data_IF_422999177804
#
_entry.id   IF_422999177804
#
_cell.length_a   1.000
_cell.length_b   1.000
_cell.length_c   1.000
_cell.angle_alpha   90.00
_cell.angle_beta   90.00
_cell.angle_gamma   90.00
#
_symmetry.space_group_name_H-M   'P 1'
#
loop_
_entity.id
_entity.type
_entity.pdbx_description
1 polymer ?
#
# COMPACT_ATOMS: atom_id res chain seq x y z
N UNK A 1 10.12 5.59 -20.97
CA UNK A 1 10.62 6.88 -20.25
C UNK A 1 11.60 6.28 -19.26
N UNK A 2 13.17 6.30 -19.47
CA UNK A 2 14.06 6.27 -18.66
C UNK A 2 13.83 7.29 -17.64
N UNK A 3 13.81 6.88 -16.26
CA UNK A 3 13.63 8.35 -15.25
C UNK A 3 15.34 8.18 -15.01
N UNK A 4 15.96 9.48 -15.67
CA UNK A 4 17.52 9.76 -14.47
C UNK A 4 17.42 10.49 -13.51
N UNK A 5 18.60 9.60 -12.68
CA UNK A 5 18.44 9.98 -10.66
C UNK A 5 18.74 11.94 -10.83
N UNK A 6 19.57 12.56 -11.59
CA UNK A 6 19.63 13.56 -12.06
C UNK A 6 18.60 14.66 -12.43
N UNK A 7 16.97 14.02 -12.62
CA UNK A 7 16.27 15.13 -13.14
C UNK A 7 14.80 14.45 -12.13
N UNK A 8 15.11 13.75 -11.22
CA UNK A 8 14.32 13.61 -10.09
C UNK A 8 15.35 14.23 -8.83
N UNK A 9 16.62 14.91 -8.72
CA UNK A 9 16.96 15.21 -7.55
C UNK A 9 16.29 16.81 -7.71
N UNK A 10 15.73 17.23 -6.27
CA UNK A 10 15.19 17.97 -5.62
C UNK A 10 13.38 18.80 -7.24
N UNK A 11 13.06 17.16 -7.59
CA UNK A 11 11.78 17.43 -8.45
C UNK A 11 10.95 16.26 -7.98
N UNK A 12 9.67 17.19 -7.51
CA UNK A 12 8.04 16.48 -7.30
C UNK A 12 7.26 16.62 -8.10
N UNK A 13 6.60 15.94 -8.73
CA UNK A 13 5.45 15.91 -9.78
C UNK A 13 4.56 14.85 -9.83
N UNK A 14 3.42 15.33 -10.06
CA UNK A 14 2.31 13.65 -10.81
C UNK A 14 2.71 13.81 -11.93
N UNK A 15 2.34 12.00 -12.34
CA UNK A 15 2.71 11.72 -13.37
C UNK A 15 1.71 10.38 -13.91
N UNK A 16 1.56 10.66 -14.59
CA UNK A 16 0.27 9.41 -15.64
C UNK A 16 -1.02 9.58 -15.65
N UNK A 17 -1.60 11.24 -15.28
CA UNK A 17 -2.79 11.76 -15.35
C UNK A 17 -3.93 11.05 -16.51
N UNK A 18 -3.32 11.26 -17.62
CA UNK A 18 -4.02 10.76 -18.81
C UNK A 18 -4.17 9.38 -18.30
N UNK A 19 -3.92 8.36 -17.92
CA UNK A 19 -4.16 7.16 -17.59
C UNK A 19 -2.93 6.54 -17.27
N UNK A 20 -2.66 6.04 -15.77
CA UNK A 20 -1.70 5.03 -15.33
C UNK A 20 -2.00 3.77 -15.68
N UNK A 21 -1.03 2.75 -16.06
CA UNK A 21 -1.04 1.11 -16.66
C UNK A 21 -2.02 0.48 -15.32
N UNK A 22 -1.85 0.96 -14.12
CA UNK A 22 -2.61 0.55 -12.70
C UNK A 22 -3.89 0.89 -12.94
N UNK A 23 -4.17 1.74 -12.88
CA UNK A 23 -5.68 2.51 -12.64
C UNK A 23 -6.36 1.02 -12.78
N UNK A 24 -6.65 0.62 -14.20
CA UNK A 24 -7.70 -0.34 -14.60
C UNK A 24 -7.65 -1.57 -13.60
N UNK A 25 -6.63 -1.98 -13.30
CA UNK A 25 -5.92 -3.20 -12.73
C UNK A 25 -6.89 -2.84 -11.43
N UNK A 26 -6.57 -1.58 -10.67
CA UNK A 26 -7.21 -1.20 -9.39
C UNK A 26 -8.69 -1.38 -9.68
N UNK A 27 -9.08 -0.85 -10.51
CA UNK A 27 -10.34 -0.58 -10.53
C UNK A 27 -11.29 -1.65 -10.48
N UNK A 28 -10.55 -2.79 -11.11
CA UNK A 28 -11.28 -4.31 -11.55
C UNK A 28 -11.14 -5.28 -9.89
N UNK A 29 -9.87 -5.11 -9.33
CA UNK A 29 -9.89 -5.32 -8.01
C UNK A 29 -11.02 -4.83 -7.27
N UNK A 30 -10.91 -3.78 -6.74
CA UNK A 30 -12.32 -2.90 -6.14
C UNK A 30 -13.27 -3.15 -6.11
N UNK A 31 -13.84 -3.13 -8.11
CA UNK A 31 -15.24 -3.89 -8.69
C UNK A 31 -15.57 -5.23 -8.03
N UNK A 32 -14.17 -5.92 -7.80
CA UNK A 32 -14.77 -7.43 -7.65
C UNK A 32 -14.98 -7.60 -6.16
N UNK A 33 -14.24 -6.86 -4.92
CA UNK A 33 -14.20 -6.54 -3.86
C UNK A 33 -15.49 -6.07 -3.07
N UNK A 34 -16.28 -5.34 -4.04
CA UNK A 34 -17.21 -3.89 -3.47
C UNK A 34 -18.63 -4.95 -3.94
N UNK A 35 -18.07 -6.16 -4.69
CA UNK A 35 -19.75 -6.66 -5.47
C UNK A 35 -20.08 -5.59 -6.64
N UNK A 36 -19.56 -4.56 -7.02
CA UNK A 36 -20.20 -3.46 -7.78
C UNK A 36 -19.72 -2.97 -8.72
N UNK A 37 -19.99 -2.67 -9.77
CA UNK A 37 -19.72 -1.70 -11.11
C UNK A 37 -18.87 -0.35 -11.24
N UNK A 38 -19.93 0.08 -10.07
CA UNK A 38 -20.30 1.82 -9.83
C UNK A 38 -19.67 1.80 -8.80
N UNK A 39 -17.77 1.85 -8.41
CA UNK A 39 -17.28 2.13 -8.00
C UNK A 39 -16.16 3.50 -8.96
N UNK A 40 -15.92 4.45 -8.24
CA UNK A 40 -15.04 5.57 -9.08
C UNK A 40 -13.66 5.50 -8.42
N UNK A 41 -12.47 5.29 -9.11
CA UNK A 41 -11.28 5.77 -8.66
C UNK A 41 -10.45 6.86 -8.96
N UNK A 42 -9.73 7.89 -8.16
CA UNK A 42 -9.15 8.29 -8.53
C UNK A 42 -7.74 7.99 -8.07
N UNK A 43 -6.64 7.98 -8.98
CA UNK A 43 -5.62 7.30 -8.92
C UNK A 43 -4.75 8.28 -9.25
N UNK A 44 -3.94 9.21 -8.41
CA UNK A 44 -2.71 10.67 -8.98
C UNK A 44 -1.24 9.76 -8.41
N UNK A 45 -0.15 9.05 -8.89
CA UNK A 45 0.81 8.92 -8.95
C UNK A 45 1.80 9.75 -8.64
N UNK A 46 2.76 10.10 -7.98
CA UNK A 46 3.76 10.99 -8.23
C UNK A 46 5.05 10.35 -8.06
N UNK A 47 6.06 11.15 -8.64
CA UNK A 47 7.49 10.64 -8.48
C UNK A 47 8.25 11.88 -7.09
N UNK A 48 8.72 11.30 -6.41
CA UNK A 48 9.23 12.09 -5.31
C UNK A 48 10.97 11.88 -5.94
N UNK A 49 12.04 12.59 -5.34
CA UNK A 49 13.23 12.44 -5.17
C UNK A 49 14.08 11.67 -4.17
N UNK A 50 12.72 10.41 -3.71
CA UNK A 50 13.42 9.15 -3.22
C UNK A 50 14.12 8.12 -3.70
N UNK A 51 15.51 7.73 -3.26
CA UNK A 51 15.92 6.39 -3.69
C UNK A 51 14.93 5.04 -3.89
N UNK A 52 13.82 4.69 -3.25
CA UNK A 52 13.50 3.39 -3.17
C UNK A 52 12.00 4.01 -1.83
N UNK A 53 10.87 3.21 -2.09
CA UNK A 53 9.79 3.24 -1.90
C UNK A 53 8.52 3.74 -2.55
N UNK A 54 7.18 2.79 -1.65
CA UNK A 54 5.96 3.75 -2.37
C UNK A 54 5.62 3.84 -0.81
N UNK A 55 4.26 4.88 -0.66
CA UNK A 55 3.96 5.54 0.08
C UNK A 55 2.52 6.05 -0.74
N UNK A 56 1.48 5.04 -0.27
CA UNK A 56 0.32 5.63 -0.45
C UNK A 56 -0.79 6.12 0.78
N UNK A 57 -1.71 7.24 0.34
CA UNK A 57 -2.24 7.84 1.25
C UNK A 57 -3.49 7.24 0.29
N UNK A 58 -4.38 6.95 1.11
CA UNK A 58 -6.26 6.33 0.60
C UNK A 58 -6.79 7.07 1.40
N UNK A 59 -8.03 7.65 0.76
CA UNK A 59 -8.96 8.59 1.04
C UNK A 59 -10.41 7.85 1.02
N UNK A 60 -10.97 7.31 1.90
CA UNK A 60 -12.31 6.34 1.91
C UNK A 60 -13.20 6.98 2.60
N UNK A 61 -14.63 6.82 2.51
CA UNK A 61 -15.92 8.03 2.67
C UNK A 61 -16.46 6.74 3.08
N UNK A 62 -16.85 6.65 4.46
CA UNK A 62 -18.11 5.53 5.18
C UNK A 62 -19.27 6.06 4.68
N UNK A 63 -20.29 5.26 4.18
CA UNK A 63 -21.93 5.35 3.19
C UNK A 63 -22.73 5.94 4.41
N UNK A 64 -22.08 5.78 5.74
CA UNK A 64 -23.08 6.47 7.02
C UNK A 64 -22.12 6.71 8.02
N UNK A 65 -21.77 8.03 8.66
CA UNK A 65 -20.81 8.37 9.35
C UNK A 65 -21.28 8.20 11.19
N UNK A 66 -22.47 7.83 11.06
CA UNK A 66 -22.83 7.60 12.20
C UNK A 66 -22.54 5.84 12.80
N UNK A 67 -21.81 5.21 11.88
CA UNK A 67 -21.05 3.70 11.78
C UNK A 67 -19.93 3.89 12.80
N UNK A 68 -20.52 2.83 14.15
CA UNK A 68 -19.24 3.00 15.08
C UNK A 68 -18.56 1.80 14.77
N UNK A 69 -17.41 1.43 13.95
CA UNK A 69 -16.53 0.95 13.91
C UNK A 69 -15.18 1.24 14.73
N UNK A 70 -14.82 0.32 14.97
CA UNK A 70 -13.04 -0.20 15.18
C UNK A 70 -12.67 -0.53 14.07
N UNK A 71 -12.18 0.56 13.54
CA UNK A 71 -11.29 0.38 12.15
C UNK A 71 -9.77 -0.19 12.51
N UNK A 72 -9.30 -0.53 13.67
CA UNK A 72 -7.63 -0.41 14.41
C UNK A 72 -8.13 -2.17 14.25
N UNK A 73 -9.06 -2.60 14.82
CA UNK A 73 -9.18 -3.80 15.34
C UNK A 73 -9.99 -4.77 13.92
N UNK A 74 -10.99 -3.74 12.98
CA UNK A 74 -11.05 -4.69 11.69
C UNK A 74 -9.64 -5.07 10.55
N UNK A 75 -8.61 -4.21 11.21
CA UNK A 75 -7.69 -4.38 10.26
C UNK A 75 -6.64 -5.35 10.63
N UNK A 76 -6.42 -5.57 11.97
CA UNK A 76 -5.77 -5.80 12.74
C UNK A 76 -6.54 -7.55 12.65
N UNK A 77 -8.03 -7.95 12.39
CA UNK A 77 -8.32 -9.21 12.47
C UNK A 77 -7.89 -9.58 10.67
N UNK A 78 -8.53 -8.39 9.94
CA UNK A 78 -8.09 -8.83 8.84
C UNK A 78 -7.23 -9.31 8.29
N UNK A 79 -5.61 -9.12 8.77
CA UNK A 79 -4.76 -8.73 8.46
C UNK A 79 -3.76 -9.96 9.41
N UNK A 80 -4.20 -10.49 10.40
CA UNK A 80 -3.76 -11.64 11.58
C UNK A 80 -2.94 -12.28 11.00
N UNK A 81 -3.42 -13.10 9.92
CA UNK A 81 -2.29 -14.23 9.28
C UNK A 81 -1.68 -13.99 8.27
N UNK A 82 -1.76 -12.73 8.23
CA UNK A 82 -0.91 -12.23 6.51
C UNK A 82 0.55 -11.64 7.39
N UNK A 83 1.61 -12.62 7.23
CA UNK A 83 2.80 -12.71 7.79
C UNK A 83 3.24 -11.26 7.21
N UNK A 84 3.30 -10.90 5.85
CA UNK A 84 4.03 -9.81 5.30
C UNK A 84 2.89 -8.54 5.52
N UNK A 85 2.07 -7.91 6.00
CA UNK A 85 1.32 -7.23 6.49
C UNK A 85 1.26 -6.89 7.60
N UNK A 86 1.98 -6.00 8.22
CA UNK A 86 2.08 -5.18 9.74
C UNK A 86 0.64 -4.05 9.77
N UNK A 87 0.17 -4.17 10.30
CA UNK A 87 -0.84 -3.01 10.98
C UNK A 87 -0.45 -2.62 12.24
N UNK A 88 -0.11 -1.35 11.84
CA UNK A 88 0.84 -0.49 12.94
C UNK A 88 0.28 0.08 13.89
N UNK A 89 0.14 0.07 15.15
CA UNK A 89 -0.61 0.63 16.09
C UNK A 89 -1.59 1.91 15.95
N UNK A 90 -2.38 2.03 16.42
CA UNK A 90 -3.25 3.01 16.53
C UNK A 90 -2.23 4.32 16.92
N UNK A 91 -2.66 5.70 15.53
CA UNK A 91 -1.96 6.68 15.83
C UNK A 91 -0.77 6.99 15.41
N UNK A 92 -0.04 5.89 14.72
CA UNK A 92 1.06 5.38 13.57
C UNK A 92 1.03 6.02 12.65
N UNK A 93 2.55 6.62 12.39
CA UNK A 93 2.30 7.36 10.49
C UNK A 93 3.82 6.71 10.09
N UNK A 94 3.52 5.16 9.21
CA UNK A 94 4.60 4.65 8.49
C UNK A 94 5.08 5.50 7.82
N UNK A 95 6.64 5.11 7.64
CA UNK A 95 8.20 5.52 7.08
C UNK A 95 8.16 4.69 5.71
N UNK A 96 8.41 5.26 4.61
CA UNK A 96 8.71 4.21 3.32
C UNK A 96 10.23 3.48 3.97
N UNK A 97 11.27 4.09 4.68
CA UNK A 97 12.44 3.46 5.24
C UNK A 97 12.35 2.14 5.92
N UNK A 98 11.47 1.95 6.82
CA UNK A 98 11.02 1.15 7.78
C UNK A 98 10.34 -0.34 7.13
N UNK A 99 10.28 -0.32 5.81
CA UNK A 99 9.76 -1.39 5.49
C UNK A 99 11.07 -1.90 3.87
N UNK A 100 12.11 -0.62 3.65
CA UNK A 100 13.31 -1.02 2.56
C UNK A 100 14.04 -2.07 2.69
N UNK A 101 14.04 -2.78 1.44
CA UNK A 101 14.67 -3.67 0.83
C UNK A 101 13.82 -5.06 1.97
N UNK A 102 12.70 -5.11 2.43
CA UNK A 102 11.98 -6.27 2.79
C UNK A 102 10.53 -6.25 2.28
N UNK A 103 10.16 -7.50 2.56
CA UNK A 103 8.85 -7.49 1.75
C UNK A 103 7.36 -7.43 2.73
N UNK A 104 7.63 -6.55 3.75
CA UNK A 104 6.72 -5.89 4.07
C UNK A 104 5.80 -4.90 3.83
N UNK A 105 4.74 -4.88 3.79
CA UNK A 105 3.79 -4.06 3.94
C UNK A 105 3.13 -3.19 4.75
N UNK A 106 3.60 -2.13 5.49
CA UNK A 106 2.71 -1.50 6.77
C UNK A 106 1.90 -0.73 6.55
N UNK A 107 0.88 -0.95 7.13
CA UNK A 107 -0.44 0.13 7.00
C UNK A 107 -0.59 0.60 8.81
N UNK A 108 -1.65 2.22 7.76
CA UNK A 108 -2.05 2.47 9.52
C UNK A 108 -3.81 3.15 9.31
N UNK A 109 -4.61 3.26 10.08
CA UNK A 109 -6.18 3.64 9.26
C UNK A 109 -6.34 4.85 10.78
N UNK A 110 -6.81 5.92 9.88
CA UNK A 110 -7.10 6.81 10.63
C UNK A 110 -8.38 7.50 10.49
N UNK A 111 -9.17 7.87 11.46
CA UNK A 111 -10.26 8.27 11.49
C UNK A 111 -10.78 9.74 12.11
N UNK A 112 -10.12 10.85 11.08
CA UNK A 112 -10.10 12.22 11.34
C UNK A 112 -11.32 12.73 12.34
N UNK A 113 -11.64 14.01 13.25
CA UNK A 113 -12.96 13.99 13.79
C UNK A 113 -13.86 13.35 14.43
N UNK A 114 -13.81 11.55 14.46
CA UNK A 114 -14.45 10.78 14.16
C UNK A 114 -16.15 10.98 12.89
N UNK A 115 -15.64 11.62 11.58
CA UNK A 115 -16.43 11.75 10.95
C UNK A 115 -16.43 10.57 9.84
N UNK A 116 -16.41 10.81 8.42
CA UNK A 116 -17.21 9.77 7.43
C UNK A 116 -15.87 9.43 6.86
N UNK A 117 -14.39 10.75 6.89
CA UNK A 117 -13.33 10.10 5.96
C UNK A 117 -12.70 9.35 7.02
N UNK A 118 -11.97 8.18 6.25
CA UNK A 118 -11.03 7.54 6.79
C UNK A 118 -9.90 7.42 6.04
N UNK A 119 -8.33 7.16 6.42
CA UNK A 119 -7.37 7.81 6.02
C UNK A 119 -6.48 6.07 6.30
N UNK A 120 -6.05 5.42 5.22
CA UNK A 120 -5.27 4.63 5.27
C UNK A 120 -3.69 5.02 4.83
N UNK A 121 -3.07 4.88 5.70
CA UNK A 121 -1.90 5.20 5.07
C UNK A 121 -0.96 3.75 4.79
N UNK A 122 -0.51 3.63 3.65
CA UNK A 122 0.72 1.97 3.32
C UNK A 122 1.72 2.58 2.88
N UNK A 123 2.84 1.67 3.46
CA UNK A 123 4.26 2.12 2.78
C UNK A 123 4.65 0.81 2.58
N UNK A 124 5.53 0.61 1.36
CA UNK A 124 6.39 -1.07 0.92
C UNK A 124 7.50 -0.45 0.16
N UNK A 125 8.12 -1.28 -0.03
CA UNK A 125 9.54 -1.34 -0.93
C UNK A 125 8.85 -1.33 -2.45
N UNK A 126 9.09 -0.90 -3.02
CA UNK A 126 8.59 -0.70 -4.39
C UNK A 126 9.62 -1.97 -5.48
N UNK A 127 10.76 -1.76 -5.19
CA UNK A 127 11.48 -3.46 -5.50
C UNK A 127 11.26 -4.88 -4.74
N UNK A 128 10.81 -4.76 -3.84
CA UNK A 128 10.68 -5.81 -3.05
C UNK A 128 9.08 -6.38 -3.19
N UNK A 129 8.31 -5.86 -2.05
CA UNK A 129 6.87 -6.13 -1.93
C UNK A 129 5.99 -5.41 -3.17
N UNK A 130 6.60 -4.16 -3.39
CA UNK A 130 5.85 -3.78 -4.95
C UNK A 130 6.49 -4.83 -6.30
N UNK A 131 7.04 -5.21 -6.30
CA UNK A 131 7.57 -6.26 -7.44
C UNK A 131 8.25 -7.48 -7.51
N UNK A 132 9.14 -7.78 -7.30
CA UNK A 132 10.05 -9.13 -7.33
C UNK A 132 9.69 -9.44 -5.94
N UNK A 133 9.84 -9.49 -5.14
CA UNK A 133 9.62 -10.27 -3.58
C UNK A 133 7.81 -10.38 -3.33
N UNK A 134 6.59 -9.71 -4.39
CA UNK A 134 5.65 -10.16 -4.46
C UNK A 134 5.48 -11.87 -5.38
N UNK A 135 6.48 -11.64 -6.12
CA UNK A 135 6.43 -12.23 -7.41
C UNK A 135 6.99 -14.00 -6.52
N UNK A 136 8.09 -13.75 -5.75
CA UNK A 136 8.63 -14.63 -5.07
C UNK A 136 7.43 -15.44 -4.45
N UNK A 137 7.22 -14.34 -3.45
CA UNK A 137 5.61 -14.47 -2.42
C UNK A 137 4.44 -15.79 -3.12
N UNK A 138 4.03 -15.35 -4.36
CA UNK A 138 3.22 -15.35 -5.46
C UNK A 138 3.51 -17.01 -5.66
N UNK A 139 4.77 -17.17 -6.13
CA UNK A 139 5.24 -18.32 -6.25
C UNK A 139 5.95 -19.34 -5.30
N UNK A 140 6.35 -19.25 -4.46
CA UNK A 140 6.03 -19.81 -3.04
C UNK A 140 4.64 -20.80 -2.55
N UNK A 141 3.72 -20.05 -2.80
CA UNK A 141 2.73 -20.28 -2.76
C UNK A 141 1.91 -20.81 -3.81
N UNK A 142 1.98 -20.73 -4.71
CA UNK A 142 1.50 -21.98 -5.94
C UNK A 142 2.43 -23.46 -5.78
N UNK A 143 3.43 -22.92 -5.47
CA UNK A 143 4.59 -24.49 -5.34
C UNK A 143 4.17 -25.05 -4.02
N UNK A 144 3.34 -24.37 -3.16
CA UNK A 144 3.15 -25.06 -1.63
C UNK A 144 4.29 -25.17 -0.95
N UNK A 145 5.27 -24.01 -0.68
CA UNK A 145 6.61 -23.56 -0.20
C UNK A 145 5.88 -22.71 1.22
N UNK A 146 6.53 -23.08 2.28
CA UNK A 146 6.33 -21.56 2.84
C UNK A 146 6.43 -20.01 2.50
N UNK A 147 5.59 -19.28 2.38
CA UNK A 147 5.55 -17.72 1.58
C UNK A 147 7.14 -16.99 2.10
N UNK A 148 7.16 -17.45 3.34
CA UNK A 148 8.25 -16.59 3.62
C UNK A 148 9.68 -17.13 2.97
N UNK A 149 9.61 -18.34 2.20
CA UNK A 149 11.40 -18.84 1.86
C UNK A 149 11.40 -17.90 1.18
N UNK A 150 12.86 -17.33 1.49
CA UNK A 150 13.97 -16.05 1.00
C UNK A 150 13.20 -14.92 0.69
N UNK A 151 12.37 -14.45 1.59
CA UNK A 151 11.59 -13.46 1.66
C UNK A 151 11.92 -12.48 3.02
N UNK A 152 12.11 -13.61 3.93
CA UNK A 152 12.44 -12.91 5.23
C UNK A 152 13.11 -12.19 6.09
N UNK A 153 13.82 -11.50 5.29
CA UNK A 153 14.94 -10.27 5.70
C UNK A 153 14.05 -9.33 6.26
N UNK A 154 14.89 -8.12 7.52
CA UNK A 154 14.44 -7.19 7.96
C UNK A 154 14.56 -6.02 7.40
N UNK A 155 13.97 -5.13 7.29
CA UNK A 155 14.10 -3.93 6.87
C UNK A 155 15.47 -3.14 7.00
N UNK A 156 16.55 -2.79 5.88
CA UNK A 156 17.40 -2.61 5.91
C UNK A 156 17.28 -0.66 6.63
N UNK A 157 17.02 -0.55 7.94
CA UNK A 157 17.20 0.53 8.63
C UNK A 157 18.19 1.03 8.72
N UNK A 158 18.97 2.20 7.71
CA UNK A 158 20.40 2.87 8.03
C UNK A 158 20.15 3.53 9.61
#
# INVERSE_FOLDING_TARGET
MSIITAEMSDNFHAYGLKGHRHTPEIEQQLKILAGTDDLKLTFVPHLLPTIRGIHSTIYIRLKDASTEIDLQKLYEDRFADEYFVDVMPAGSTPETRSVRGSNFLRLAVHRPGNGDLIIVLAVEDNLVKGAAGQSVQAMNILFGLDEKTGLDAPALVP
#
